data_IF_241152012975
#
_entry.id   IF_241152012975
#
_cell.length_a   1.000
_cell.length_b   1.000
_cell.length_c   1.000
_cell.angle_alpha   90.00
_cell.angle_beta   90.00
_cell.angle_gamma   90.00
#
_symmetry.space_group_name_H-M   'P 1'
#
loop_
_entity.id
_entity.type
_entity.pdbx_description
1 polymer ?
#
# COMPACT_ATOMS: atom_id res chain seq x y z
N UNK A 1 -41.00 60.85 32.74
CA UNK A 1 -40.26 59.27 32.75
C UNK A 1 -40.01 58.78 31.43
N UNK A 2 -39.17 58.86 30.66
CA UNK A 2 -38.68 57.72 29.42
C UNK A 2 -37.61 57.04 29.74
N UNK A 3 -38.25 55.61 30.17
CA UNK A 3 -37.56 54.18 30.03
C UNK A 3 -36.58 54.54 28.53
N UNK A 4 -35.96 54.36 28.58
CA UNK A 4 -34.61 53.83 27.42
C UNK A 4 -34.28 52.20 27.81
N UNK A 5 -35.07 51.46 27.14
CA UNK A 5 -34.97 49.61 26.78
C UNK A 5 -33.12 49.99 26.10
N UNK A 6 -32.20 49.17 26.64
CA UNK A 6 -30.92 48.78 25.81
C UNK A 6 -30.77 47.53 25.22
N UNK A 7 -30.91 47.53 23.67
CA UNK A 7 -31.22 46.47 23.17
C UNK A 7 -29.11 45.89 23.39
N UNK A 8 -28.98 44.59 24.21
CA UNK A 8 -27.68 44.02 23.72
C UNK A 8 -27.80 42.68 22.73
N UNK A 9 -27.02 43.34 21.44
CA UNK A 9 -26.74 42.51 20.44
C UNK A 9 -25.53 41.33 20.88
N UNK A 10 -25.56 40.33 21.51
CA UNK A 10 -24.75 39.03 21.68
C UNK A 10 -24.84 38.42 20.40
N UNK A 11 -23.41 38.88 19.73
CA UNK A 11 -23.20 38.12 18.70
C UNK A 11 -21.88 36.80 18.93
N UNK A 12 -22.95 35.74 18.65
CA UNK A 12 -22.06 34.42 19.25
C UNK A 12 -21.10 33.84 17.74
N UNK A 13 -20.21 34.05 18.30
CA UNK A 13 -19.14 33.77 17.14
C UNK A 13 -18.93 32.53 17.22
N UNK A 14 -19.53 31.68 16.48
CA UNK A 14 -19.18 29.98 16.23
C UNK A 14 -17.59 30.10 15.57
N UNK A 15 -16.90 29.42 16.47
CA UNK A 15 -15.60 28.32 15.77
C UNK A 15 -15.81 27.96 14.73
N UNK A 16 -15.51 28.23 13.46
CA UNK A 16 -15.57 26.76 12.34
C UNK A 16 -13.94 26.03 12.81
N UNK A 17 -14.77 24.72 13.43
CA UNK A 17 -13.52 23.96 13.52
C UNK A 17 -13.41 23.24 12.23
N UNK A 18 -12.41 23.49 11.36
CA UNK A 18 -12.38 23.25 10.05
C UNK A 18 -11.12 22.02 10.34
N UNK A 19 -12.08 20.83 10.59
CA UNK A 19 -11.62 19.16 11.01
C UNK A 19 -10.87 19.42 9.33
N UNK A 20 -9.10 18.94 9.61
CA UNK A 20 -8.42 18.70 9.12
C UNK A 20 -8.82 17.31 9.07
N UNK A 21 -9.33 16.63 7.89
CA UNK A 21 -9.33 14.88 7.71
C UNK A 21 -7.93 14.75 7.42
N UNK A 22 -7.14 14.70 8.34
CA UNK A 22 -5.66 14.15 7.47
C UNK A 22 -6.26 12.57 6.96
N UNK A 23 -6.07 12.46 5.78
CA UNK A 23 -6.08 11.33 5.47
C UNK A 23 -4.83 10.53 5.80
N UNK A 24 -4.69 9.38 6.98
CA UNK A 24 -3.44 8.83 7.35
C UNK A 24 -3.50 8.08 6.04
N UNK A 25 -2.59 7.86 5.01
CA UNK A 25 -2.47 7.00 4.18
C UNK A 25 -1.75 5.90 5.18
N UNK A 26 -2.17 5.03 5.29
CA UNK A 26 -2.15 3.39 5.55
C UNK A 26 -1.06 2.91 5.05
N UNK A 27 0.45 2.66 5.47
CA UNK A 27 0.33 1.12 4.73
C UNK A 27 -0.62 0.16 5.06
N UNK A 28 -0.77 -0.74 3.57
CA UNK A 28 -1.20 -1.87 3.62
C UNK A 28 -0.61 -2.84 4.17
N UNK A 29 -0.48 -3.01 5.87
CA UNK A 29 -0.20 -4.42 6.45
C UNK A 29 0.08 -5.50 6.19
N UNK A 30 -1.79 -5.63 5.57
CA UNK A 30 -1.70 -7.62 5.03
C UNK A 30 -1.08 -7.65 3.89
N UNK A 31 -0.64 -6.99 2.77
CA UNK A 31 0.24 -7.33 1.74
C UNK A 31 0.87 -8.56 1.51
N UNK A 32 1.95 -8.04 2.51
CA UNK A 32 3.08 -9.55 2.67
C UNK A 32 2.46 -10.71 2.84
N UNK A 33 1.58 -10.83 3.97
CA UNK A 33 1.41 -12.24 4.18
C UNK A 33 0.10 -12.73 3.75
N UNK A 34 -0.44 -11.88 2.73
CA UNK A 34 -1.67 -11.97 1.59
C UNK A 34 -0.23 -12.63 0.52
N UNK A 35 0.69 -12.25 0.14
CA UNK A 35 1.67 -12.50 -1.23
C UNK A 35 2.04 -13.58 -0.36
N UNK A 36 2.28 -13.99 0.35
CA UNK A 36 2.77 -15.55 0.80
C UNK A 36 1.17 -17.04 0.75
N UNK A 37 0.30 -16.16 1.24
CA UNK A 37 -1.43 -17.14 1.16
C UNK A 37 -1.53 -17.31 -0.37
N UNK A 38 -1.38 -16.11 -1.10
CA UNK A 38 -1.44 -16.51 -2.78
C UNK A 38 -0.93 -17.55 -3.21
N UNK A 39 0.39 -17.65 -2.99
CA UNK A 39 1.23 -18.36 -3.93
C UNK A 39 2.27 -19.57 -2.65
N UNK A 40 1.39 -19.86 -1.86
CA UNK A 40 1.90 -21.16 -1.04
C UNK A 40 1.83 -22.39 -1.73
N UNK A 41 0.99 -22.66 -2.51
CA UNK A 41 0.70 -23.74 -3.10
C UNK A 41 1.30 -23.84 -4.74
N UNK A 42 2.14 -22.75 -5.13
CA UNK A 42 3.02 -22.40 -5.96
C UNK A 42 4.08 -22.94 -5.92
N UNK A 43 4.68 -24.39 -6.82
CA UNK A 43 6.19 -24.32 -6.55
C UNK A 43 6.81 -23.64 -7.24
N UNK A 44 6.48 -22.69 -8.14
CA UNK A 44 7.27 -22.04 -8.71
C UNK A 44 8.10 -20.94 -8.07
N UNK A 45 6.82 -20.66 -7.07
CA UNK A 45 7.22 -19.04 -6.15
C UNK A 45 7.94 -19.90 -5.04
N UNK A 46 7.82 -21.39 -4.66
CA UNK A 46 8.52 -21.27 -3.23
C UNK A 46 10.12 -20.58 -2.96
N UNK A 47 10.76 -20.54 -3.82
CA UNK A 47 11.96 -20.31 -3.67
C UNK A 47 11.94 -18.48 -3.62
N UNK A 48 11.36 -18.11 -3.93
CA UNK A 48 11.11 -16.34 -3.16
C UNK A 48 10.28 -15.75 -2.35
N UNK A 49 9.35 -17.40 -1.81
CA UNK A 49 8.84 -17.24 -0.58
C UNK A 49 9.61 -17.06 0.49
N UNK A 50 10.69 -17.93 0.30
CA UNK A 50 11.58 -18.02 1.06
C UNK A 50 12.57 -17.32 0.93
N UNK A 51 12.93 -16.54 0.42
CA UNK A 51 14.12 -15.25 0.00
C UNK A 51 13.27 -14.00 0.89
N UNK A 52 11.57 -13.50 1.07
CA UNK A 52 10.81 -13.12 0.99
C UNK A 52 10.74 -13.34 2.79
N UNK A 53 10.85 -14.66 3.18
CA UNK A 53 10.92 -14.87 4.83
C UNK A 53 12.24 -14.16 5.19
N UNK A 54 13.21 -14.87 4.55
CA UNK A 54 14.41 -14.20 5.10
C UNK A 54 15.03 -12.57 5.02
N UNK A 55 13.52 -11.43 4.89
CA UNK A 55 14.05 -10.05 4.89
C UNK A 55 13.49 -9.69 6.10
N UNK A 56 14.56 -8.75 6.75
CA UNK A 56 14.38 -8.20 7.75
C UNK A 56 13.02 -7.37 7.93
N UNK A 57 12.59 -6.89 6.59
CA UNK A 57 11.51 -6.33 6.43
C UNK A 57 10.80 -7.09 5.44
N UNK A 58 9.67 -7.89 5.39
CA UNK A 58 8.79 -8.22 4.23
C UNK A 58 7.81 -7.26 2.70
N UNK A 59 8.25 -5.96 3.39
CA UNK A 59 7.53 -4.64 2.88
C UNK A 59 9.32 -4.33 1.83
N UNK A 60 10.07 -4.93 1.80
CA UNK A 60 11.55 -4.72 1.11
C UNK A 60 11.49 -5.22 -0.42
N UNK A 61 10.13 -6.28 -0.77
CA UNK A 61 10.06 -6.47 -2.25
C UNK A 61 9.69 -5.05 -3.03
N UNK A 62 8.65 -4.22 -2.52
CA UNK A 62 8.12 -3.25 -2.77
C UNK A 62 9.15 -2.11 -2.76
N UNK A 63 9.35 -2.03 -1.45
CA UNK A 63 9.71 -0.30 -0.93
C UNK A 63 11.56 -0.53 -1.03
N UNK A 64 12.27 0.49 -1.33
CA UNK A 64 13.35 0.98 -0.81
C UNK A 64 13.69 0.78 0.65
N UNK A 65 15.05 -0.46 0.87
CA UNK A 65 15.08 -0.79 2.15
C UNK A 65 15.52 0.74 2.91
N UNK A 66 14.86 0.71 4.01
CA UNK A 66 15.42 2.11 4.93
C UNK A 66 14.45 3.09 4.81
N UNK A 67 13.59 3.19 3.41
CA UNK A 67 12.85 4.57 3.09
C UNK A 67 11.91 5.01 3.47
N UNK A 68 11.33 5.87 4.01
CA UNK A 68 10.14 6.42 4.68
C UNK A 68 8.54 5.78 3.88
N UNK A 69 8.28 5.05 3.71
CA UNK A 69 6.72 4.40 3.21
C UNK A 69 6.04 5.27 3.44
N UNK A 70 5.51 6.39 4.62
CA UNK A 70 4.67 7.43 4.35
C UNK A 70 4.99 8.58 3.60
N UNK A 71 5.69 9.25 3.30
CA UNK A 71 6.43 10.25 2.27
C UNK A 71 5.69 10.26 0.90
N UNK A 72 5.72 11.19 0.61
CA UNK A 72 5.70 10.68 -1.21
C UNK A 72 6.55 9.96 -1.96
N UNK A 73 5.91 9.16 -2.98
CA UNK A 73 6.33 8.19 -3.43
C UNK A 73 6.70 7.08 -2.62
N UNK A 74 5.99 6.97 -1.56
CA UNK A 74 6.01 5.85 -0.41
C UNK A 74 7.33 4.99 -0.13
N UNK A 75 8.39 5.70 -0.93
CA UNK A 75 9.95 4.98 -1.00
C UNK A 75 9.78 3.57 -1.69
N UNK A 76 8.85 3.42 -3.13
CA UNK A 76 8.78 2.77 -3.83
C UNK A 76 10.03 2.24 -4.45
N UNK A 77 10.56 1.03 -4.76
CA UNK A 77 11.73 0.70 -5.81
C UNK A 77 11.07 0.51 -7.04
N UNK A 78 11.64 0.06 -8.24
CA UNK A 78 10.99 -0.13 -9.58
C UNK A 78 9.56 -1.21 -9.50
N UNK A 79 10.01 -2.16 -9.01
CA UNK A 79 8.95 -3.36 -8.45
C UNK A 79 7.97 -2.87 -8.27
N UNK A 80 7.94 -1.82 -7.19
CA UNK A 80 7.09 -1.33 -6.57
C UNK A 80 6.09 -0.33 -6.76
N UNK A 81 6.80 0.05 -7.86
CA UNK A 81 6.06 1.50 -8.49
C UNK A 81 5.29 1.11 -9.99
N UNK A 82 5.61 -0.33 -10.55
CA UNK A 82 4.89 -0.46 -11.29
C UNK A 82 3.35 -1.74 -10.92
N UNK A 83 3.97 -2.33 -9.38
CA UNK A 83 2.93 -2.59 -8.82
C UNK A 83 1.69 -2.18 -8.27
N UNK A 84 2.74 -0.70 -7.65
CA UNK A 84 1.21 0.33 -7.14
C UNK A 84 0.35 0.99 -8.56
N UNK A 85 0.82 1.53 -9.41
CA UNK A 85 0.58 1.36 -10.85
C UNK A 85 -0.71 0.73 -10.98
N UNK A 86 -0.72 -0.56 -10.89
CA UNK A 86 -1.95 -1.66 -11.44
C UNK A 86 -2.48 -1.75 -10.19
N UNK A 87 -2.29 -1.80 -8.63
CA UNK A 87 -3.17 -2.32 -7.93
C UNK A 87 -4.18 -1.10 -7.18
N UNK A 88 -5.57 -2.13 -7.25
CA UNK A 88 -6.41 -1.01 -6.88
C UNK A 88 -6.96 -0.92 -5.52
N UNK A 89 -6.15 0.21 -4.89
CA UNK A 89 -5.56 0.19 -3.40
C UNK A 89 -7.21 0.57 -2.69
N UNK A 90 -7.91 1.28 -3.44
CA UNK A 90 -9.35 1.44 -2.62
C UNK A 90 -10.27 0.16 -2.63
N UNK A 91 -10.39 -0.81 -3.58
CA UNK A 91 -11.18 -1.96 -3.64
C UNK A 91 -10.71 -2.80 -2.44
N UNK A 92 -9.07 -2.71 -2.83
CA UNK A 92 -8.41 -3.78 -1.57
C UNK A 92 -8.31 -3.41 -0.62
N UNK A 93 -8.82 -2.38 0.05
CA UNK A 93 -8.61 -1.61 1.23
C UNK A 93 -10.03 -1.71 1.71
N UNK A 94 -11.16 -1.54 1.00
CA UNK A 94 -12.65 -2.41 1.50
C UNK A 94 -12.93 -3.53 1.65
N UNK A 95 -12.27 -4.49 0.84
CA UNK A 95 -12.14 -5.84 1.27
C UNK A 95 -11.63 -6.35 2.39
N UNK A 96 -10.80 -5.21 2.92
CA UNK A 96 -9.90 -6.10 4.26
C UNK A 96 -10.71 -5.50 5.44
N UNK A 97 -11.48 -4.34 4.73
CA UNK A 97 -12.47 -3.48 5.96
C UNK A 97 -13.64 -4.62 6.50
N UNK A 98 -14.21 -5.17 5.06
CA UNK A 98 -15.30 -6.17 5.30
C UNK A 98 -14.97 -7.42 5.36
N UNK A 99 -13.93 -7.91 5.53
CA UNK A 99 -13.36 -8.85 6.09
C UNK A 99 -13.21 -9.92 4.92
N UNK A 100 -13.45 -9.23 3.64
CA UNK A 100 -12.97 -10.31 2.30
C UNK A 100 -11.90 -10.57 2.14
N UNK A 101 -11.31 -11.40 2.66
CA UNK A 101 -10.10 -11.93 2.56
C UNK A 101 -9.60 -12.43 1.35
N UNK A 102 -10.30 -13.21 0.81
CA UNK A 102 -10.00 -13.81 -0.44
C UNK A 102 -10.53 -12.75 -1.69
N UNK A 103 -11.33 -11.75 -1.52
CA UNK A 103 -11.56 -11.09 -2.77
C UNK A 103 -9.97 -9.77 -2.46
N UNK A 104 -9.64 -9.68 -1.37
CA UNK A 104 -8.58 -8.72 -1.63
C UNK A 104 -7.23 -9.16 -1.97
N UNK A 105 -7.05 -10.99 -1.51
CA UNK A 105 -6.09 -11.90 -2.11
C UNK A 105 -5.95 -11.94 -3.84
N UNK A 106 -7.48 -11.65 -4.13
CA UNK A 106 -7.76 -11.52 -5.83
C UNK A 106 -6.88 -10.50 -6.25
N UNK A 107 -7.66 -8.98 -5.71
CA UNK A 107 -7.32 -7.85 -5.96
C UNK A 107 -5.74 -7.68 -5.92
N UNK A 108 -5.01 -8.46 -5.18
CA UNK A 108 -3.49 -8.18 -5.29
C UNK A 108 -2.95 -8.82 -5.75
N UNK A 109 -3.12 -10.21 -6.16
CA UNK A 109 -2.71 -11.26 -6.70
C UNK A 109 -3.30 -10.95 -8.72
N UNK A 110 -4.35 -10.25 -9.11
CA UNK A 110 -4.26 -9.45 -10.28
C UNK A 110 -3.59 -8.26 -10.65
N UNK A 111 -3.49 -7.70 -9.42
CA UNK A 111 -2.24 -6.71 -9.87
C UNK A 111 -0.84 -7.41 -9.77
N UNK A 112 -0.22 -8.38 -9.18
CA UNK A 112 1.03 -9.00 -9.27
C UNK A 112 1.17 -9.60 -10.92
N UNK A 113 0.25 -10.25 -11.05
CA UNK A 113 0.25 -11.27 -12.15
C UNK A 113 0.63 -10.38 -13.49
N UNK A 114 0.09 -9.06 -13.35
CA UNK A 114 0.49 -8.05 -14.54
C UNK A 114 1.82 -7.65 -14.38
N UNK A 115 2.06 -7.39 -13.02
CA UNK A 115 3.55 -6.63 -12.81
C UNK A 115 4.35 -7.86 -13.06
N UNK A 116 4.05 -8.58 -12.93
CA UNK A 116 5.87 -9.75 -13.12
C UNK A 116 6.01 -9.64 -14.38
N UNK A 117 5.07 -9.68 -15.49
CA UNK A 117 5.29 -9.76 -17.14
C UNK A 117 6.28 -8.68 -17.28
N UNK A 118 6.64 -7.57 -16.64
CA UNK A 118 7.64 -5.83 -17.04
C UNK A 118 8.87 -6.51 -16.84
N UNK A 119 9.67 -5.34 -17.37
CA UNK A 119 11.01 -5.59 -17.52
C UNK A 119 11.69 -4.59 -15.93
N UNK A 120 12.32 -4.94 -15.20
CA UNK A 120 13.56 -4.18 -14.25
C UNK A 120 14.52 -3.48 -15.62
N UNK A 121 14.95 -2.38 -15.01
CA UNK A 121 16.17 -1.54 -15.30
C UNK A 121 17.27 -1.86 -16.11
N UNK A 122 17.38 -3.08 -15.52
CA UNK A 122 18.02 -4.33 -16.59
C UNK A 122 17.89 -4.99 -17.87
N UNK A 123 16.32 -4.85 -18.22
CA UNK A 123 15.89 -5.59 -18.67
C UNK A 123 15.51 -7.07 -19.01
N UNK A 124 15.59 -7.65 -17.36
CA UNK A 124 15.14 -9.03 -16.80
C UNK A 124 13.94 -8.78 -16.84
N UNK A 125 12.96 -9.76 -16.74
CA UNK A 125 11.53 -9.83 -16.63
C UNK A 125 11.71 -10.33 -15.31
N UNK A 126 10.88 -9.39 -14.57
CA UNK A 126 9.98 -9.69 -13.41
C UNK A 126 10.20 -10.96 -12.38
N UNK A 127 9.29 -11.43 -13.43
CA UNK A 127 8.55 -13.28 -12.94
C UNK A 127 9.51 -14.14 -13.01
N UNK A 128 10.75 -14.04 -13.94
CA UNK A 128 12.16 -14.87 -13.87
C UNK A 128 12.63 -14.15 -12.84
N UNK A 129 12.87 -13.16 -12.62
CA UNK A 129 13.78 -12.87 -10.80
C UNK A 129 13.21 -13.54 -9.88
N UNK A 130 11.27 -13.78 -10.04
CA UNK A 130 10.91 -14.35 -8.74
C UNK A 130 11.06 -15.98 -8.67
N UNK A 131 10.27 -16.23 -10.13
CA UNK A 131 11.15 -18.02 -10.59
C UNK A 131 12.27 -18.20 -10.15
N UNK A 132 13.28 -17.44 -9.93
CA UNK A 132 14.92 -18.04 -9.66
C UNK A 132 15.07 -17.72 -7.89
N UNK A 133 14.02 -17.56 -7.23
CA UNK A 133 13.98 -17.17 -6.05
C UNK A 133 14.66 -15.66 -5.77
N UNK A 134 15.05 -14.90 -6.94
CA UNK A 134 15.53 -13.37 -6.35
C UNK A 134 14.52 -12.52 -5.83
N UNK A 135 14.51 -11.34 -5.58
CA UNK A 135 13.87 -9.84 -5.35
C UNK A 135 13.88 -9.36 -6.80
N UNK A 136 12.44 -8.88 -7.09
CA UNK A 136 12.04 -8.61 -8.58
C UNK A 136 12.90 -7.21 -8.82
N UNK A 137 12.98 -6.21 -7.20
CA UNK A 137 13.80 -5.11 -7.60
C UNK A 137 15.37 -5.30 -7.10
N UNK A 138 16.17 -5.14 -7.30
CA UNK A 138 17.85 -4.54 -6.76
C UNK A 138 16.80 -3.35 -5.71
N UNK A 139 17.12 -3.71 -4.46
CA UNK A 139 17.30 -3.44 -2.99
C UNK A 139 18.93 -2.06 -3.54
N UNK A 140 18.86 -1.25 -3.99
CA UNK A 140 19.96 -0.08 -3.97
C UNK A 140 19.85 1.06 -2.94
#
# INVERSE_FOLDING_TARGET
MKLRVALSCAVLSLPLLSGLCATTVHAFPPIPGQIKEAFKDDKDYKPFLDTVEALKSKCDVCHKPGADKKGKGHGLNDFGKVYHDRFEAKKYKTANEEKKTDDAIKLMKAAWDKSITEKNADGKVYGDLIKAGLLPSKNE
#
